data_IF_111268760840
#
_entry.id   IF_111268760840
#
_cell.length_a   1.000
_cell.length_b   1.000
_cell.length_c   1.000
_cell.angle_alpha   90.00
_cell.angle_beta   90.00
_cell.angle_gamma   90.00
#
_symmetry.space_group_name_H-M   'P 1'
#
loop_
_entity.id
_entity.type
_entity.pdbx_description
1 polymer ?
#
# COMPACT_ATOMS: atom_id res chain seq x y z
N UNK A 1 -3.71 -9.33 -9.36
CA UNK A 1 -2.22 -8.66 -9.87
C UNK A 1 -1.93 -7.97 -8.34
N UNK A 2 -0.41 -7.76 -8.04
CA UNK A 2 -0.49 -6.82 -6.29
C UNK A 2 0.53 -5.55 -7.31
N UNK A 3 -0.56 -4.85 -6.18
CA UNK A 3 -0.04 -2.89 -6.99
C UNK A 3 0.26 -2.49 -5.71
N UNK A 4 1.47 -1.44 -5.51
CA UNK A 4 1.36 -0.17 -4.17
C UNK A 4 1.80 0.80 -4.35
N UNK A 5 1.31 1.94 -4.09
CA UNK A 5 0.89 3.20 -5.01
C UNK A 5 0.78 3.97 -3.69
N UNK A 6 0.84 5.31 -4.41
CA UNK A 6 0.36 6.67 -3.72
C UNK A 6 -0.45 7.23 -3.62
N UNK A 7 -1.47 7.36 -3.22
CA UNK A 7 -2.79 7.76 -3.65
C UNK A 7 -3.13 9.31 -2.59
N UNK A 8 -2.44 10.53 -3.41
CA UNK A 8 -2.44 11.76 -2.43
C UNK A 8 -1.70 11.60 -0.98
N UNK A 9 0.09 11.01 -1.39
CA UNK A 9 0.92 10.78 -0.48
C UNK A 9 0.28 9.47 0.98
N UNK A 10 -0.71 8.93 0.54
CA UNK A 10 -0.91 7.90 1.45
C UNK A 10 -0.73 6.65 0.81
N UNK A 11 0.03 5.75 1.79
CA UNK A 11 0.47 4.00 0.80
C UNK A 11 -0.78 3.49 0.75
N UNK A 12 -0.88 2.59 -0.34
CA UNK A 12 -1.99 1.62 -0.16
C UNK A 12 -1.27 0.70 -1.20
N UNK A 13 -1.98 -0.12 -0.98
CA UNK A 13 -2.06 -2.06 -1.47
C UNK A 13 -3.29 -2.54 -2.05
N UNK A 14 -2.72 -2.81 -3.28
CA UNK A 14 -3.83 -3.64 -3.77
C UNK A 14 -3.76 -4.57 -4.30
N UNK A 15 -4.82 -6.05 -4.16
CA UNK A 15 -4.29 -7.35 -4.69
C UNK A 15 -5.49 -7.76 -5.17
N UNK A 16 -5.20 -8.35 -6.20
CA UNK A 16 -6.51 -8.94 -7.03
C UNK A 16 -6.05 -10.85 -6.89
N UNK A 17 -6.88 -11.72 -7.02
CA UNK A 17 -6.45 -13.16 -7.06
C UNK A 17 -7.67 -13.78 -8.16
N UNK A 18 -8.94 -12.97 -8.90
CA UNK A 18 -9.47 -13.18 -9.48
C UNK A 18 -10.73 -13.01 -9.49
N UNK A 19 -11.22 -12.66 -7.97
CA UNK A 19 -12.63 -12.41 -7.81
C UNK A 19 -12.56 -10.81 -7.65
N UNK A 20 -12.05 -10.13 -7.74
CA UNK A 20 -12.27 -8.65 -7.19
C UNK A 20 -10.92 -7.96 -6.63
N UNK A 21 -10.91 -6.79 -6.87
CA UNK A 21 -9.73 -6.27 -6.15
C UNK A 21 -9.67 -6.16 -4.17
N UNK A 22 -8.90 -6.44 -3.68
CA UNK A 22 -8.61 -6.21 -2.21
C UNK A 22 -8.20 -4.99 -2.35
N UNK A 23 -8.59 -3.96 -1.63
CA UNK A 23 -7.44 -2.13 -1.06
C UNK A 23 -7.39 -2.34 0.47
N UNK A 24 -6.20 -1.99 0.81
CA UNK A 24 -5.42 -1.62 2.07
C UNK A 24 -5.04 -0.34 2.12
N UNK A 25 -5.50 0.29 2.40
CA UNK A 25 -4.73 1.78 2.76
C UNK A 25 -4.28 2.08 4.06
N UNK A 26 -3.01 2.43 4.57
CA UNK A 26 -2.14 2.47 5.81
C UNK A 26 -2.03 3.98 6.22
N UNK A 27 -2.91 4.19 7.09
CA UNK A 27 -2.68 5.49 7.75
C UNK A 27 -1.55 5.94 8.58
N UNK A 28 -0.30 6.75 7.89
CA UNK A 28 0.63 7.51 8.03
C UNK A 28 0.53 8.26 9.04
N UNK A 29 1.24 8.86 9.69
CA UNK A 29 1.47 10.40 10.65
C UNK A 29 1.13 11.66 9.89
N UNK A 30 2.01 11.14 8.71
CA UNK A 30 1.81 12.39 7.61
C UNK A 30 1.85 11.50 6.52
N UNK A 31 1.22 11.96 5.06
CA UNK A 31 1.79 12.23 3.99
C UNK A 31 2.90 11.89 3.45
N UNK A 32 3.17 10.83 2.85
CA UNK A 32 4.25 10.47 1.95
C UNK A 32 5.28 10.94 0.91
N UNK A 33 3.89 11.98 0.46
CA UNK A 33 4.91 13.21 -0.63
C UNK A 33 5.37 13.90 -0.07
N UNK A 34 6.28 13.72 0.99
CA UNK A 34 7.00 14.96 1.66
C UNK A 34 8.40 15.56 1.37
N UNK A 35 8.95 14.71 0.37
CA UNK A 35 10.35 14.92 -0.30
C UNK A 35 11.13 13.59 0.73
N UNK A 36 11.28 12.99 1.36
CA UNK A 36 12.36 12.60 2.24
C UNK A 36 12.48 10.90 1.83
N UNK A 37 13.03 10.19 2.33
CA UNK A 37 12.79 8.76 1.62
C UNK A 37 12.18 8.06 2.66
N UNK A 38 11.19 7.05 2.28
CA UNK A 38 10.15 6.12 3.29
C UNK A 38 10.61 4.85 2.89
N UNK A 39 10.40 3.96 4.06
CA UNK A 39 10.67 1.91 4.01
C UNK A 39 8.91 2.06 3.87
N UNK A 40 8.41 0.85 3.05
CA UNK A 40 7.59 0.37 3.02
C UNK A 40 7.49 -1.54 2.99
N UNK A 41 7.35 -1.87 4.60
CA UNK A 41 7.60 -3.24 4.63
C UNK A 41 6.59 -4.14 4.16
N UNK A 42 6.21 -5.11 3.39
CA UNK A 42 5.31 -5.60 3.39
C UNK A 42 5.66 -7.14 3.35
N UNK A 43 4.26 -7.65 4.29
CA UNK A 43 4.52 -9.08 5.08
C UNK A 43 2.71 -9.91 4.22
N UNK A 44 3.27 -10.91 4.12
CA UNK A 44 2.23 -12.10 3.53
C UNK A 44 2.40 -13.32 4.54
N UNK A 45 1.54 -13.98 5.02
CA UNK A 45 1.74 -15.20 5.35
C UNK A 45 0.06 -16.36 4.38
N UNK A 46 1.02 -17.28 3.54
CA UNK A 46 -0.29 -18.12 3.47
C UNK A 46 -0.41 -19.13 4.68
N UNK A 47 -1.43 -18.80 6.01
CA UNK A 47 -1.71 -20.53 6.38
C UNK A 47 -2.26 -21.72 6.17
#
# INVERSE_FOLDING_TARGET
FISVELERGIPRLLIDFGSGTLELKVKTKRPLDDGEWHRLDIFWTTE
#
